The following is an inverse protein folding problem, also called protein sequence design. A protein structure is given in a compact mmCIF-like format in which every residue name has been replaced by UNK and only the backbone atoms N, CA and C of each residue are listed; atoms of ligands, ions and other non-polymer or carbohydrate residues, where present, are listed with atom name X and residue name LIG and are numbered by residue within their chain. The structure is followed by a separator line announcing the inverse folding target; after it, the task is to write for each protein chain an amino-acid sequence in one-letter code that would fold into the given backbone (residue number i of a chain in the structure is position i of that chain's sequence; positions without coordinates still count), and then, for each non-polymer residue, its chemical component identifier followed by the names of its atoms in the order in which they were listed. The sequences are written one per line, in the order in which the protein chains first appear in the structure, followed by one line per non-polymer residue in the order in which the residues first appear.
data_IF_088774491007
#
_entry.id   IF_088774491007
#
_cell.length_a   1.000
_cell.length_b   1.000
_cell.length_c   1.000
_cell.angle_alpha   90.00
_cell.angle_beta   90.00
_cell.angle_gamma   90.00
#
_symmetry.space_group_name_H-M   'P 1'
#
loop_
_entity.id
_entity.type
_entity.pdbx_description
1 polymer ?
#
# COMPACT_ATOMS: atom_id res chain seq x y z
N UNK A 1 -17.11 12.65 -10.16
CA UNK A 1 -16.71 11.43 -10.12
C UNK A 1 -15.62 11.35 -9.59
N UNK A 2 -15.32 10.63 -9.07
CA UNK A 2 -14.48 10.21 -7.50
C UNK A 2 -13.01 9.58 -8.18
N UNK A 3 -12.34 10.21 -9.19
CA UNK A 3 -10.62 9.75 -9.35
C UNK A 3 -10.13 9.21 -8.41
N UNK A 4 -9.81 7.93 -8.22
CA UNK A 4 -9.70 7.12 -7.09
C UNK A 4 -8.42 6.55 -7.81
N UNK A 5 -7.41 6.98 -7.57
CA UNK A 5 -5.71 6.81 -7.99
C UNK A 5 -5.50 5.25 -7.86
N UNK A 6 -5.99 4.52 -7.05
CA UNK A 6 -5.97 3.17 -6.91
C UNK A 6 -6.96 2.62 -7.14
N UNK A 7 -6.87 1.19 -7.30
CA UNK A 7 -7.69 -0.08 -7.35
C UNK A 7 -7.45 -0.60 -6.02
N UNK A 8 -6.29 -0.68 -5.49
CA UNK A 8 -6.12 -1.18 -4.34
C UNK A 8 -4.66 -0.62 -3.34
N UNK A 9 -5.02 -0.95 -1.81
CA UNK A 9 -4.34 -0.19 -1.09
C UNK A 9 -3.75 -1.48 -0.25
N UNK A 10 -2.94 -2.08 -0.12
CA UNK A 10 -2.08 -2.76 0.84
C UNK A 10 -2.00 -2.37 2.29
N UNK A 11 -3.15 -2.21 3.19
CA UNK A 11 -2.77 -1.56 4.63
C UNK A 11 -2.32 -2.75 5.74
N UNK A 12 -1.15 -2.40 6.53
CA UNK A 12 -0.15 -3.22 7.24
C UNK A 12 0.66 -4.27 6.75
N UNK A 13 1.30 -3.21 5.26
CA UNK A 13 2.02 -3.99 4.34
C UNK A 13 3.66 -4.25 5.20
N UNK A 14 3.76 -3.72 5.98
CA UNK A 14 5.18 -3.73 7.01
C UNK A 14 5.12 -4.96 7.96
N UNK A 15 4.21 -5.52 8.18
CA UNK A 15 3.63 -6.32 9.34
C UNK A 15 4.07 -8.01 8.74
N UNK A 16 4.18 -8.93 9.15
CA UNK A 16 4.63 -10.04 9.07
C UNK A 16 4.11 -10.85 7.55
N UNK A 17 2.33 -10.72 8.04
CA UNK A 17 1.82 -11.04 6.56
C UNK A 17 1.94 -10.08 5.70
N UNK A 18 1.93 -8.88 6.02
CA UNK A 18 1.86 -7.73 4.91
C UNK A 18 2.81 -8.08 4.15
N UNK A 19 4.02 -8.24 4.35
CA UNK A 19 5.37 -8.42 3.59
C UNK A 19 4.96 -9.57 2.44
N UNK A 20 4.51 -10.23 2.81
CA UNK A 20 4.38 -12.06 2.32
C UNK A 20 3.41 -11.09 1.16
N UNK A 21 2.16 -10.46 1.66
CA UNK A 21 1.11 -10.17 0.81
C UNK A 21 1.40 -9.16 -0.54
N UNK A 22 2.17 -8.28 0.05
CA UNK A 22 3.49 -7.42 -0.63
C UNK A 22 3.81 -8.54 -1.95
N UNK A 23 4.92 -9.14 -2.14
CA UNK A 23 5.37 -9.73 -2.53
C UNK A 23 4.38 -10.95 -3.60
N UNK A 24 3.65 -11.25 -2.33
CA UNK A 24 2.97 -12.20 -3.71
C UNK A 24 1.97 -11.31 -4.49
N UNK A 25 1.21 -10.04 -4.22
CA UNK A 25 0.37 -9.36 -5.07
C UNK A 25 1.39 -8.65 -6.25
N UNK A 26 2.68 -8.54 -5.79
CA UNK A 26 3.26 -7.85 -6.90
C UNK A 26 3.84 -8.51 -8.25
N UNK A 27 4.17 -10.11 -7.44
CA UNK A 27 4.11 -11.36 -8.88
C UNK A 27 2.80 -11.71 -9.29
N UNK A 28 1.70 -11.51 -8.99
CA UNK A 28 0.43 -12.17 -9.81
C UNK A 28 0.22 -10.83 -10.38
N UNK A 29 0.13 -9.56 -9.95
CA UNK A 29 -0.62 -8.64 -10.95
C UNK A 29 0.55 -7.28 -11.66
N UNK A 30 0.02 -7.71 -12.53
CA UNK A 30 0.72 -6.60 -13.48
C UNK A 30 0.33 -5.17 -13.06
N UNK A 31 1.55 -4.26 -12.72
CA UNK A 31 1.26 -2.82 -12.56
C UNK A 31 0.61 -2.49 -13.95
N UNK A 32 0.31 -2.51 -14.58
CA UNK A 32 -0.30 -2.17 -15.85
C UNK A 32 -1.75 -2.29 -16.06
N UNK A 33 -2.11 -3.44 -14.91
CA UNK A 33 -3.70 -3.42 -15.09
C UNK A 33 -4.56 -3.57 -13.44
N UNK A 34 -3.56 -3.13 -12.40
CA UNK A 34 -4.17 -2.74 -11.20
C UNK A 34 -3.16 -1.73 -10.71
N UNK A 35 -3.10 -0.15 -10.74
CA UNK A 35 -2.94 0.95 -9.85
C UNK A 35 -2.80 0.35 -8.06
N UNK A 36 -1.99 0.63 -7.63
CA UNK A 36 -2.10 0.16 -6.57
C UNK A 36 -1.00 0.38 -5.52
N UNK A 37 -0.99 0.74 -4.25
CA UNK A 37 -0.05 1.27 -2.71
C UNK A 37 0.02 0.36 -2.21
N UNK A 38 1.41 0.71 -1.34
CA UNK A 38 1.17 -0.18 0.36
C UNK A 38 1.02 1.01 1.40
N UNK A 39 0.31 0.61 2.47
CA UNK A 39 0.03 1.04 3.58
C UNK A 39 0.68 0.74 5.11
N UNK A 40 0.84 1.89 6.09
CA UNK A 40 1.13 1.69 7.11
C UNK A 40 1.53 2.47 8.15
N UNK A 41 1.88 2.79 9.10
CA UNK A 41 2.42 3.54 9.95
C UNK A 41 3.44 4.19 10.31
N UNK A 42 4.43 3.57 9.87
CA UNK A 42 5.59 3.38 9.58
C UNK A 42 6.42 3.60 8.27
N UNK A 43 6.62 4.63 7.80
CA UNK A 43 7.33 4.75 6.09
C UNK A 43 8.12 3.96 5.85
N UNK A 44 9.23 4.47 6.92
CA UNK A 44 11.04 3.60 6.66
C UNK A 44 10.35 2.28 6.55
N UNK A 45 9.62 1.37 7.46
CA UNK A 45 9.45 0.16 7.29
C UNK A 45 8.75 -0.30 6.10
N UNK A 46 8.22 0.96 5.66
CA UNK A 46 6.86 0.39 4.38
C UNK A 46 8.16 0.46 3.14
N UNK A 47 8.63 1.44 3.00
CA UNK A 47 9.78 2.14 2.15
C UNK A 47 11.13 0.30 1.69
N UNK A 48 11.54 0.28 3.24
CA UNK A 48 12.40 -0.95 2.76
C UNK A 48 11.16 -2.41 3.08
N UNK A 49 10.05 -2.36 2.87
CA UNK A 49 9.69 -3.68 2.06
C UNK A 49 9.63 -3.14 0.41
N UNK A 50 8.91 -2.17 0.22
CA UNK A 50 9.08 -1.72 -1.25
C UNK A 50 10.23 -2.06 -2.16
N UNK A 51 11.56 -1.34 -1.43
CA UNK A 51 12.77 -1.98 -1.98
C UNK A 51 13.41 -3.23 -1.91
N UNK A 52 12.71 -4.32 -0.70
CA UNK A 52 12.72 -5.40 -0.21
C UNK A 52 12.68 -6.64 -1.59
N UNK A 53 11.30 -6.01 -1.84
CA UNK A 53 10.13 -6.68 -2.52
C UNK A 53 10.68 -6.30 -4.44
N UNK A 54 11.49 -5.08 -4.49
CA UNK A 54 11.83 -4.73 -5.77
C UNK A 54 10.57 -4.17 -6.47
N UNK A 55 9.34 -3.32 -6.16
CA UNK A 55 8.45 -3.00 -6.55
C UNK A 55 8.57 -1.55 -6.66
N UNK A 56 7.65 -0.93 -7.38
CA UNK A 56 7.79 0.31 -7.72
C UNK A 56 6.18 1.22 -7.37
N UNK A 57 6.03 1.08 -6.16
CA UNK A 57 4.36 1.52 -5.57
C UNK A 57 4.60 2.24 -4.76
N UNK A 58 3.51 3.23 -4.23
CA UNK A 58 2.98 4.64 -3.79
C UNK A 58 3.27 4.05 -2.19
N UNK A 59 3.57 4.91 -1.26
CA UNK A 59 3.78 4.68 0.59
C UNK A 59 2.81 5.71 1.11
N UNK A 60 1.80 4.90 1.34
CA UNK A 60 1.05 5.91 2.37
C UNK A 60 1.01 5.54 3.55
N UNK A 61 0.90 6.75 4.42
CA UNK A 61 1.17 6.54 5.88
C UNK A 61 0.12 6.83 6.02
N UNK A 62 -0.75 6.28 7.05
CA UNK A 62 -2.08 6.32 8.09
C UNK A 62 -1.72 5.62 9.61
N UNK A 63 -1.67 6.22 10.02
CA UNK A 63 -2.07 5.24 11.60
C UNK A 63 -3.42 4.83 12.07
N UNK A 64 -3.62 3.79 12.66
CA UNK A 64 -4.97 2.81 12.89
C UNK A 64 -5.80 3.49 13.66
N UNK A 65 -5.32 4.44 14.56
CA UNK A 65 -5.54 5.19 15.73
C UNK A 65 -6.14 6.28 14.97
N UNK A 66 -5.24 6.76 14.02
CA UNK A 66 -5.93 8.42 13.26
C UNK A 66 -6.94 8.33 11.97
N UNK A 67 -8.65 8.48 12.55
CA UNK A 67 -9.59 8.15 11.64
C UNK A 67 -9.29 9.05 10.00
N UNK A 68 -8.98 10.28 10.33
CA UNK A 68 -8.74 11.47 9.62
C UNK A 68 -7.76 10.66 8.04
N UNK A 69 -6.73 10.17 8.49
CA UNK A 69 -5.74 9.66 7.77
C UNK A 69 -6.15 8.14 6.72
N UNK A 70 -6.91 7.80 7.85
CA UNK A 70 -7.55 6.25 7.38
C UNK A 70 -8.61 6.37 6.02
N UNK A 71 -9.71 7.46 6.96
CA UNK A 71 -10.30 7.89 5.50
C UNK A 71 -9.34 8.66 4.49
N UNK A 72 -8.64 9.19 4.67
CA UNK A 72 -7.85 9.52 3.15
C UNK A 72 -7.45 8.69 2.71
N UNK A 73 -6.90 7.67 3.06
CA UNK A 73 -6.44 6.65 2.28
C UNK A 73 -7.94 5.84 1.77
N UNK A 74 -8.96 5.88 1.95
CA UNK A 74 -9.61 5.36 1.79
C UNK A 74 -10.70 6.10 0.82
N UNK A 75 -10.33 7.58 0.65
CA UNK A 75 -10.90 7.90 -0.34
C UNK A 75 -10.49 7.91 -2.11
N UNK A 76 -9.15 7.02 -1.92
CA UNK A 76 -8.29 7.58 -2.85
C UNK A 76 -8.75 5.87 -3.74
N UNK A 77 -9.27 4.94 -3.17
CA UNK A 77 -9.88 3.78 -3.51
C UNK A 77 -11.46 3.48 -3.56
#
# INVERSE_FOLDING_TARGET
MSDRPYDVVLYGASGFVGKQTVQYFANHVSSKSVRWAIAGRNRQKLEAVRDEVGVTVDVLVADSQDQSAIDAIVSQT
#
